data_IF_974020899837
#
_entry.id   IF_974020899837
#
_cell.length_a   1.000
_cell.length_b   1.000
_cell.length_c   1.000
_cell.angle_alpha   90.00
_cell.angle_beta   90.00
_cell.angle_gamma   90.00
#
_symmetry.space_group_name_H-M   'P 1'
#
loop_
_entity.id
_entity.type
_entity.pdbx_description
1 polymer ?
#
# COMPACT_ATOMS: atom_id res chain seq x y z
N UNK A 1 40.72 -1.69 -10.65
CA UNK A 1 39.14 -0.83 -10.61
C UNK A 1 38.72 -0.77 -9.37
N UNK A 2 38.53 0.70 -8.91
CA UNK A 2 38.16 1.01 -7.53
C UNK A 2 36.79 -0.13 -7.25
N UNK A 3 36.64 -0.44 -5.99
CA UNK A 3 35.71 -0.82 -5.74
C UNK A 3 34.95 0.34 -4.93
N UNK A 4 33.53 0.45 -5.29
CA UNK A 4 32.67 1.43 -4.63
C UNK A 4 31.69 1.24 -3.40
N UNK A 5 32.10 2.16 -2.34
CA UNK A 5 31.01 1.63 -1.09
C UNK A 5 30.00 1.55 -1.70
N UNK A 6 28.54 0.84 -1.19
CA UNK A 6 27.50 0.54 -1.21
C UNK A 6 27.15 0.83 0.11
N UNK A 7 26.02 2.03 0.04
CA UNK A 7 25.97 2.51 1.59
C UNK A 7 23.89 2.33 1.62
N UNK A 8 23.51 2.21 2.69
CA UNK A 8 21.88 1.83 2.86
C UNK A 8 21.00 3.21 2.17
N UNK A 9 19.98 2.92 2.02
CA UNK A 9 18.98 4.03 1.56
C UNK A 9 17.71 4.01 2.09
N UNK A 10 17.59 4.72 3.10
CA UNK A 10 16.00 5.35 3.17
C UNK A 10 14.61 5.28 2.67
N UNK A 11 13.49 4.62 3.36
CA UNK A 11 12.42 4.44 1.96
C UNK A 11 11.85 6.01 1.73
N UNK A 12 12.22 7.28 2.57
CA UNK A 12 12.07 8.36 2.31
C UNK A 12 12.60 9.02 1.28
N UNK A 13 14.01 8.44 1.09
CA UNK A 13 14.40 8.51 -0.18
C UNK A 13 14.49 8.05 -1.15
N UNK A 14 14.12 6.88 -1.01
CA UNK A 14 13.48 6.26 -2.42
C UNK A 14 12.73 6.76 -3.17
N UNK A 15 11.15 6.76 -2.33
CA UNK A 15 10.01 7.86 -2.65
C UNK A 15 10.13 8.98 -3.45
N UNK A 16 11.23 9.96 -2.94
CA UNK A 16 11.47 11.49 -3.23
C UNK A 16 12.28 11.10 -4.30
N UNK A 17 12.80 9.70 -4.97
CA UNK A 17 13.97 9.71 -6.21
C UNK A 17 12.54 8.89 -7.14
N UNK A 18 11.72 8.31 -6.54
CA UNK A 18 10.75 7.98 -7.53
C UNK A 18 9.72 9.43 -7.94
N UNK A 19 9.41 10.31 -7.31
CA UNK A 19 9.00 10.99 -7.51
C UNK A 19 9.24 12.68 -8.28
N UNK A 20 11.02 12.56 -7.76
CA UNK A 20 11.40 13.97 -8.37
C UNK A 20 12.36 13.22 -9.57
N UNK A 21 12.71 12.31 -9.92
CA UNK A 21 13.33 11.65 -10.73
C UNK A 21 13.24 10.49 -11.55
N UNK A 22 12.54 10.04 -11.02
CA UNK A 22 11.68 8.98 -11.85
C UNK A 22 10.11 9.73 -12.16
N UNK A 23 9.61 10.45 -12.12
CA UNK A 23 8.39 11.28 -12.43
C UNK A 23 7.30 10.28 -11.98
N UNK A 24 7.20 9.38 -10.83
CA UNK A 24 5.98 8.47 -10.47
C UNK A 24 4.91 9.47 -9.95
N UNK A 25 3.93 10.03 -10.10
CA UNK A 25 2.99 10.47 -9.78
C UNK A 25 2.24 9.97 -8.67
N UNK A 26 2.81 10.54 -8.07
CA UNK A 26 1.80 10.01 -6.88
C UNK A 26 0.74 10.66 -6.06
N UNK A 27 0.03 11.40 -6.78
CA UNK A 27 -1.07 12.25 -6.72
C UNK A 27 -1.83 11.81 -7.48
N UNK A 28 -1.58 11.06 -8.40
CA UNK A 28 -2.84 10.16 -9.80
C UNK A 28 -2.65 8.75 -8.95
N UNK A 29 -1.38 7.96 -8.13
CA UNK A 29 -1.92 7.21 -7.66
C UNK A 29 -3.02 6.87 -6.05
N UNK A 30 -2.61 8.15 -5.81
CA UNK A 30 -3.52 8.28 -4.86
C UNK A 30 -4.56 8.73 -4.60
N UNK A 31 -5.25 9.18 -5.95
CA UNK A 31 -6.60 9.37 -6.67
C UNK A 31 -6.95 8.03 -6.67
N UNK A 32 -6.02 6.82 -7.86
CA UNK A 32 -6.67 5.49 -7.78
C UNK A 32 -6.67 4.97 -6.46
N UNK A 33 -5.92 4.94 -6.18
CA UNK A 33 -5.89 3.68 -4.34
C UNK A 33 -7.05 4.36 -4.13
N UNK A 34 -7.14 5.80 -4.00
CA UNK A 34 -8.75 5.87 -3.21
C UNK A 34 -9.60 5.56 -4.22
N UNK A 35 -10.16 5.40 -5.18
CA UNK A 35 -11.44 5.56 -5.81
C UNK A 35 -11.60 4.00 -5.95
N UNK A 36 -10.59 2.66 -5.91
CA UNK A 36 -10.58 1.57 -5.96
C UNK A 36 -11.11 1.25 -4.29
N UNK A 37 -10.38 1.88 -3.32
CA UNK A 37 -10.78 1.59 -2.03
C UNK A 37 -11.72 1.98 -1.88
N UNK A 38 -13.11 2.75 -2.62
CA UNK A 38 -14.36 3.53 -1.91
C UNK A 38 -14.88 2.03 -2.97
N UNK A 39 -15.04 1.84 -3.54
CA UNK A 39 -15.31 0.50 -4.16
C UNK A 39 -15.97 -0.53 -3.09
N UNK A 40 -14.48 -0.47 -2.34
CA UNK A 40 -14.77 -2.17 -1.50
C UNK A 40 -15.57 -1.37 -0.17
N UNK A 41 -15.64 0.14 0.10
CA UNK A 41 -16.21 0.84 0.95
C UNK A 41 -17.71 0.66 0.76
N UNK A 42 -18.03 0.86 -0.31
CA UNK A 42 -19.46 0.76 -0.97
C UNK A 42 -20.11 -0.61 -0.54
N UNK A 43 -19.11 -1.50 -0.85
CA UNK A 43 -19.80 -2.76 -0.65
C UNK A 43 -19.50 -3.74 0.98
N UNK A 44 -19.06 -2.86 1.94
CA UNK A 44 -18.90 -3.17 3.08
C UNK A 44 -17.45 -4.11 3.19
N UNK A 45 -17.07 -4.10 2.40
CA UNK A 45 -16.04 -4.48 2.08
C UNK A 45 -14.55 -4.14 3.42
N UNK A 46 -13.53 -5.01 3.08
CA UNK A 46 -12.38 -4.60 4.29
C UNK A 46 -11.14 -4.67 3.14
N UNK A 47 -11.27 -5.40 1.72
CA UNK A 47 -10.04 -5.29 1.11
C UNK A 47 -10.53 -5.51 -0.30
N UNK A 48 -10.02 -4.97 -1.24
CA UNK A 48 -10.21 -5.53 -2.68
C UNK A 48 -8.81 -6.11 -3.03
N UNK A 49 -9.58 -6.47 -4.40
CA UNK A 49 -8.32 -7.19 -5.41
C UNK A 49 -8.22 -6.03 -5.99
N UNK A 50 -6.84 -5.36 -6.91
CA UNK A 50 -6.80 -4.72 -7.73
C UNK A 50 -5.33 -4.69 -8.32
N UNK A 51 -4.97 -4.44 -9.48
CA UNK A 51 -3.41 -4.84 -10.20
C UNK A 51 -3.02 -5.72 -9.36
N UNK A 52 -3.45 -6.75 -9.43
CA UNK A 52 -2.87 -8.02 -8.66
C UNK A 52 -2.07 -7.52 -7.40
N UNK A 53 -2.39 -6.85 -6.46
CA UNK A 53 -2.27 -6.46 -5.44
C UNK A 53 -3.33 -6.34 -4.43
N UNK A 54 -3.82 -6.48 -3.15
CA UNK A 54 -4.76 -6.89 -2.07
C UNK A 54 -4.75 -5.47 -1.62
N UNK A 55 -5.61 -4.46 -1.57
CA UNK A 55 -5.38 -3.33 -1.09
C UNK A 55 -6.51 -3.47 1.03
N UNK A 56 -5.96 -3.17 1.64
CA UNK A 56 -6.22 -3.08 2.77
C UNK A 56 -7.16 -1.59 3.27
N UNK A 57 -8.58 -2.02 4.05
CA UNK A 57 -9.24 -0.70 4.01
C UNK A 57 -9.65 -0.64 5.50
N UNK A 58 -9.91 0.63 6.30
CA UNK A 58 -10.28 0.37 7.43
C UNK A 58 -10.65 1.50 7.60
N UNK A 59 -11.66 2.50 8.44
CA UNK A 59 -11.93 3.50 8.74
C UNK A 59 -11.72 4.35 7.37
N UNK A 60 -12.55 3.94 6.00
CA UNK A 60 -12.63 4.99 5.18
C UNK A 60 -11.36 5.24 4.25
N UNK A 61 -10.23 4.13 4.46
CA UNK A 61 -8.63 4.46 4.16
C UNK A 61 -7.96 3.05 4.04
N UNK A 62 -6.92 3.15 2.74
CA UNK A 62 -6.28 1.94 2.16
C UNK A 62 -5.43 2.33 3.01
N UNK A 63 -4.89 1.28 4.36
CA UNK A 63 -3.77 0.92 5.56
C UNK A 63 -2.90 0.35 4.92
N UNK A 64 -2.83 -0.39 4.31
CA UNK A 64 -1.38 -1.19 3.35
C UNK A 64 -1.95 -2.15 2.05
N UNK A 65 -0.96 -2.01 1.29
CA UNK A 65 -1.11 -2.72 0.16
C UNK A 65 -0.37 -4.15 0.11
N UNK A 66 -1.06 -5.18 -0.04
CA UNK A 66 -0.31 -7.01 0.14
C UNK A 66 -0.02 -7.58 -1.33
N UNK A 67 1.12 -8.47 -1.40
CA UNK A 67 0.51 -9.29 -2.21
C UNK A 67 -0.62 -9.69 -2.41
N UNK A 68 -1.07 -10.26 -3.94
CA UNK A 68 -2.72 -10.75 -4.14
C UNK A 68 -2.33 -11.95 -3.37
N UNK A 69 -1.37 -12.89 -3.51
CA UNK A 69 -1.81 -14.52 -2.61
C UNK A 69 -0.99 -14.40 -1.30
N UNK A 70 -0.55 -13.24 -0.63
CA UNK A 70 -0.46 -12.97 1.00
C UNK A 70 -1.37 -13.39 1.56
N UNK A 71 -1.26 -14.84 2.18
CA UNK A 71 -2.46 -15.70 2.92
C UNK A 71 -2.25 -14.83 4.03
N UNK A 72 -4.01 -14.11 4.45
CA UNK A 72 -4.05 -13.11 5.72
C UNK A 72 -3.85 -13.80 7.12
N UNK A 73 -2.68 -14.21 7.59
CA UNK A 73 -2.38 -14.62 8.47
C UNK A 73 -1.65 -13.14 8.77
N UNK A 74 -1.95 -12.24 8.92
CA UNK A 74 -0.93 -11.10 9.40
C UNK A 74 -1.40 -9.32 8.88
N UNK A 75 -2.68 -9.63 8.74
CA UNK A 75 -3.49 -7.99 8.36
C UNK A 75 -2.94 -7.40 10.01
N UNK A 76 -3.19 -8.32 10.82
CA UNK A 76 -3.90 -7.96 12.50
C UNK A 76 -2.06 -7.95 12.80
N UNK A 77 -1.14 -8.78 12.16
CA UNK A 77 0.63 -8.58 12.84
C UNK A 77 1.01 -7.14 11.73
N UNK A 78 0.49 -6.72 10.86
CA UNK A 78 1.14 -5.68 9.88
C UNK A 78 0.78 -4.37 11.09
N UNK A 79 -1.00 -4.77 11.35
CA UNK A 79 -1.22 -3.19 12.12
C UNK A 79 -1.24 -3.26 13.72
N UNK A 80 -0.47 -4.31 14.16
CA UNK A 80 -0.26 -4.76 15.38
C UNK A 80 -1.52 -4.42 16.27
N UNK A 81 -3.06 -5.13 16.02
CA UNK A 81 -4.16 -5.24 16.11
C UNK A 81 -4.98 -5.66 15.19
N UNK A 82 -6.51 -5.94 16.39
CA UNK A 82 -6.98 -7.12 15.41
C UNK A 82 -8.22 -6.50 14.37
N UNK A 83 -8.48 -6.63 13.30
CA UNK A 83 -9.33 -6.68 11.86
C UNK A 83 -10.97 -6.39 12.08
N UNK A 84 -11.43 -5.80 12.44
CA UNK A 84 -13.00 -5.15 12.52
C UNK A 84 -13.66 -4.92 11.74
N UNK A 85 -14.15 -5.42 10.43
CA UNK A 85 -15.09 -4.89 9.78
C UNK A 85 -16.45 -4.31 10.60
N UNK A 86 -17.16 -3.31 9.86
CA UNK A 86 -17.61 -2.60 10.51
C UNK A 86 -19.00 -3.68 10.62
N UNK A 87 -20.27 -3.31 11.70
CA UNK A 87 -21.17 -4.26 11.11
C UNK A 87 -22.45 -3.43 10.28
#
# INVERSE_FOLDING_TARGET
MPRRTIIKVSDHALIRYLERVKKADFRELRAYLGEIGGIAVDHGACSIIADGARLMIRDDHVVTVLERDMETRTVEDYLGRPFRAKP
#
